data_IF_913574698912
#
_entry.id   IF_913574698912
#
_cell.length_a   1.000
_cell.length_b   1.000
_cell.length_c   1.000
_cell.angle_alpha   90.00
_cell.angle_beta   90.00
_cell.angle_gamma   90.00
#
_symmetry.space_group_name_H-M   'P 1'
#
loop_
_entity.id
_entity.type
_entity.pdbx_description
1 polymer ?
#
# COMPACT_ATOMS: atom_id res chain seq x y z
N UNK A 1 14.66 -33.81 79.02
CA UNK A 1 15.52 -33.01 77.78
C UNK A 1 15.04 -33.89 76.73
N UNK A 2 14.40 -32.97 75.67
CA UNK A 2 13.82 -33.23 74.43
C UNK A 2 14.68 -33.77 73.09
N UNK A 3 15.00 -34.84 72.60
CA UNK A 3 15.23 -35.23 71.73
C UNK A 3 14.19 -34.20 70.23
N UNK A 4 14.86 -33.70 69.49
CA UNK A 4 14.33 -32.66 68.41
C UNK A 4 14.81 -33.71 67.23
N UNK A 5 14.01 -34.47 66.50
CA UNK A 5 14.33 -35.35 64.92
C UNK A 5 14.49 -34.14 64.17
N UNK A 6 15.38 -34.06 63.09
CA UNK A 6 15.47 -33.41 61.78
C UNK A 6 14.97 -34.42 61.09
N UNK A 7 14.12 -33.73 59.87
CA UNK A 7 13.54 -34.53 59.16
C UNK A 7 14.42 -33.72 57.69
N UNK A 8 15.13 -34.42 56.73
CA UNK A 8 15.62 -33.75 55.46
C UNK A 8 14.68 -34.03 54.42
N UNK A 9 14.26 -32.75 53.97
CA UNK A 9 13.33 -32.92 52.63
C UNK A 9 14.30 -32.50 51.55
N UNK A 10 14.64 -34.08 50.75
CA UNK A 10 14.83 -33.52 49.24
C UNK A 10 14.10 -33.19 48.20
N UNK A 11 14.33 -32.36 47.77
CA UNK A 11 13.50 -31.47 46.52
C UNK A 11 14.47 -32.17 45.59
N UNK A 12 13.89 -32.67 44.75
CA UNK A 12 13.88 -33.54 43.44
C UNK A 12 13.49 -32.30 42.29
N UNK A 13 14.61 -31.57 42.28
CA UNK A 13 14.48 -30.52 40.73
C UNK A 13 14.25 -31.17 39.50
N UNK A 14 13.25 -31.64 38.96
CA UNK A 14 13.21 -31.90 37.95
C UNK A 14 13.44 -30.74 36.53
N UNK A 15 14.27 -30.91 35.67
CA UNK A 15 14.62 -30.45 34.97
C UNK A 15 13.54 -30.77 33.57
N UNK A 16 12.66 -30.11 33.43
CA UNK A 16 11.72 -30.01 32.47
C UNK A 16 12.82 -29.70 31.07
N UNK A 17 13.00 -30.47 29.85
CA UNK A 17 13.40 -29.76 28.86
C UNK A 17 12.56 -30.13 27.88
N UNK A 18 12.64 -28.34 27.55
CA UNK A 18 11.79 -28.08 26.38
C UNK A 18 11.82 -28.46 25.52
N UNK A 19 11.14 -29.49 24.85
CA UNK A 19 11.11 -29.65 23.21
C UNK A 19 10.83 -28.67 22.07
N UNK A 20 12.06 -28.05 21.77
CA UNK A 20 11.72 -27.16 20.55
C UNK A 20 10.62 -27.45 19.72
N UNK A 21 9.82 -27.03 19.44
CA UNK A 21 8.95 -27.38 18.40
C UNK A 21 9.79 -27.24 16.85
N UNK A 22 9.28 -28.44 16.11
CA UNK A 22 9.80 -28.57 15.05
C UNK A 22 9.92 -27.03 14.11
N UNK A 23 10.55 -26.97 12.98
CA UNK A 23 10.50 -25.71 12.09
C UNK A 23 9.33 -26.06 11.47
N UNK A 24 7.73 -25.40 11.78
CA UNK A 24 6.07 -25.73 10.43
C UNK A 24 7.27 -25.28 9.32
N UNK A 25 6.64 -26.16 8.00
CA UNK A 25 7.20 -25.40 6.84
C UNK A 25 6.95 -24.34 6.23
N UNK A 26 7.36 -23.46 5.10
CA UNK A 26 6.61 -22.82 4.61
C UNK A 26 5.50 -23.01 4.12
N UNK A 27 4.15 -22.65 4.06
CA UNK A 27 2.87 -22.80 3.72
C UNK A 27 2.30 -21.64 3.21
N UNK A 28 0.56 -21.65 2.88
CA UNK A 28 0.08 -21.07 2.20
C UNK A 28 -0.10 -19.23 3.05
N UNK A 29 -0.19 -19.85 4.27
CA UNK A 29 -0.38 -18.98 5.51
C UNK A 29 0.54 -18.04 5.81
N UNK A 30 1.94 -18.48 5.07
CA UNK A 30 3.02 -17.34 5.23
C UNK A 30 2.93 -17.02 3.70
N UNK A 31 2.59 -17.44 2.68
CA UNK A 31 2.44 -16.34 1.60
C UNK A 31 1.93 -15.45 1.81
N UNK A 32 0.24 -15.39 2.12
CA UNK A 32 -0.40 -14.49 2.35
C UNK A 32 -0.13 -13.43 3.42
N UNK A 33 0.71 -13.82 4.47
CA UNK A 33 0.77 -12.80 5.68
C UNK A 33 2.48 -12.30 4.64
N UNK A 34 2.85 -12.47 3.51
CA UNK A 34 3.99 -11.60 3.10
C UNK A 34 3.90 -10.57 3.00
N UNK A 35 4.58 -9.51 3.19
CA UNK A 35 4.58 -7.92 2.82
C UNK A 35 5.04 -7.84 1.90
N UNK A 36 4.46 -6.80 1.07
CA UNK A 36 4.93 -6.48 -0.74
C UNK A 36 5.54 -5.12 -0.76
N UNK A 37 6.70 -5.53 -1.10
CA UNK A 37 7.06 -3.76 -1.57
C UNK A 37 7.18 -3.66 -3.05
N UNK A 38 6.80 -2.12 -3.37
CA UNK A 38 6.52 -2.27 -4.93
C UNK A 38 7.04 -0.16 -5.05
N UNK A 39 7.27 -0.10 -5.97
CA UNK A 39 7.51 1.64 -5.94
C UNK A 39 8.77 2.14 -5.33
N UNK A 40 9.68 1.66 -4.88
CA UNK A 40 10.95 2.59 -4.48
C UNK A 40 11.21 4.20 -4.99
N UNK A 41 11.52 4.63 -4.50
CA UNK A 41 11.53 6.05 -4.71
C UNK A 41 12.49 6.90 -3.83
N UNK A 42 14.05 7.15 -4.46
CA UNK A 42 14.87 7.59 -3.67
C UNK A 42 14.82 9.63 -3.23
N UNK A 43 14.89 10.31 -2.43
CA UNK A 43 14.80 11.60 -1.73
C UNK A 43 15.97 12.16 -2.86
N UNK A 44 15.49 13.47 -3.27
CA UNK A 44 16.42 14.48 -4.38
C UNK A 44 17.83 14.45 -3.74
N UNK A 45 18.35 14.24 -2.12
CA UNK A 45 19.49 14.37 -1.47
C UNK A 45 20.06 12.68 -1.52
N UNK A 46 19.15 11.90 -1.60
CA UNK A 46 19.29 10.35 -1.51
C UNK A 46 19.50 9.44 0.18
N UNK A 47 19.20 10.50 0.66
CA UNK A 47 19.52 10.01 2.21
C UNK A 47 18.43 9.15 2.85
N UNK A 48 17.03 8.88 1.74
CA UNK A 48 15.70 8.22 2.11
C UNK A 48 15.71 7.50 1.33
N UNK A 49 14.26 6.71 1.23
CA UNK A 49 13.70 6.02 0.06
C UNK A 49 12.23 5.90 0.69
N UNK A 50 11.59 6.63 -0.25
CA UNK A 50 9.82 6.30 0.26
C UNK A 50 9.56 5.20 -0.76
N UNK A 51 8.70 4.49 -0.27
CA UNK A 51 8.25 3.09 -0.70
C UNK A 51 6.64 2.77 -0.72
N UNK A 52 6.15 2.06 -1.20
CA UNK A 52 4.51 1.28 -0.75
C UNK A 52 5.14 0.29 -0.51
N UNK A 53 4.34 -0.55 1.23
CA UNK A 53 4.26 -1.98 1.55
C UNK A 53 2.62 -2.07 1.21
N UNK A 54 2.34 -3.16 0.95
CA UNK A 54 1.30 -4.35 0.78
C UNK A 54 1.24 -4.92 2.33
N UNK A 55 0.19 -5.09 2.56
CA UNK A 55 -0.03 -6.28 4.02
C UNK A 55 -1.85 -6.49 3.38
N UNK A 56 -1.88 -7.96 4.07
CA UNK A 56 -2.92 -8.77 3.89
C UNK A 56 -3.95 -8.78 4.61
N UNK A 57 -4.77 -8.00 5.12
CA UNK A 57 -6.06 -7.74 5.52
C UNK A 57 -7.17 -9.28 5.45
N UNK A 58 -6.67 -10.43 6.23
CA UNK A 58 -7.68 -11.73 5.69
C UNK A 58 -8.85 -12.08 6.22
N UNK A 59 -9.22 -10.90 7.12
CA UNK A 59 -10.70 -11.23 7.71
C UNK A 59 -11.54 -10.22 7.37
N UNK A 60 -11.27 -9.14 6.82
CA UNK A 60 -11.54 -8.19 5.46
C UNK A 60 -11.33 -8.40 4.04
N UNK A 61 -10.66 -9.40 3.50
CA UNK A 61 -10.93 -10.27 2.50
C UNK A 61 -9.70 -9.29 1.50
N UNK A 62 -9.20 -8.66 1.85
CA UNK A 62 -8.74 -7.19 1.31
C UNK A 62 -6.49 -6.90 1.28
N UNK A 63 -6.39 -6.62 0.48
CA UNK A 63 -4.76 -5.75 0.51
C UNK A 63 -5.16 -4.27 0.90
N UNK A 64 -4.08 -3.77 1.71
CA UNK A 64 -3.75 -2.30 1.96
C UNK A 64 -2.73 -2.26 1.78
N UNK A 65 -2.26 -0.82 0.97
CA UNK A 65 -1.59 -0.11 0.90
C UNK A 65 -0.93 0.57 1.50
N UNK A 66 0.07 1.04 1.96
CA UNK A 66 0.37 2.37 2.90
C UNK A 66 2.20 2.90 2.36
N UNK A 67 1.89 4.45 2.65
CA UNK A 67 3.22 4.33 2.08
C UNK A 67 4.47 4.78 3.71
N UNK A 68 5.76 4.11 3.14
CA UNK A 68 6.89 3.80 4.48
C UNK A 68 8.42 4.45 3.58
N UNK A 69 8.97 4.98 4.67
CA UNK A 69 9.75 5.68 4.50
C UNK A 69 11.27 4.55 5.31
N UNK A 70 12.34 4.58 4.49
CA UNK A 70 13.51 4.36 4.83
C UNK A 70 14.61 5.13 4.82
N UNK A 71 16.11 5.07 5.62
CA UNK A 71 17.31 5.95 5.32
C UNK A 71 17.77 4.89 4.28
N UNK A 72 19.12 5.18 3.50
CA UNK A 72 19.19 5.10 2.46
C UNK A 72 20.22 3.82 3.21
N UNK A 73 20.60 4.18 4.34
CA UNK A 73 21.32 2.66 5.23
C UNK A 73 20.35 1.75 5.85
N UNK A 74 19.08 1.79 5.41
CA UNK A 74 18.64 0.58 5.95
C UNK A 74 17.54 1.22 7.35
N UNK A 75 18.33 2.22 8.00
CA UNK A 75 17.99 2.58 9.33
C UNK A 75 16.43 3.10 9.34
N UNK A 76 15.80 3.71 10.38
CA UNK A 76 14.99 4.34 10.65
C UNK A 76 13.34 3.92 9.83
N UNK A 77 13.27 2.86 9.54
CA UNK A 77 11.97 2.21 8.76
C UNK A 77 10.49 2.86 9.66
N UNK A 78 9.81 3.81 8.74
CA UNK A 78 8.68 4.39 8.95
C UNK A 78 7.60 4.26 8.26
N UNK A 79 6.46 4.02 9.23
CA UNK A 79 5.25 4.71 8.10
C UNK A 79 4.91 6.07 8.12
N UNK A 80 4.60 6.53 7.17
CA UNK A 80 4.10 7.53 6.68
C UNK A 80 2.93 8.28 6.35
N UNK A 81 1.69 7.14 6.48
CA UNK A 81 0.12 7.02 5.87
C UNK A 81 -0.49 5.92 6.94
N UNK A 82 -1.14 6.46 6.62
CA UNK A 82 -2.59 4.97 7.99
C UNK A 82 -3.70 5.07 7.76
N UNK A 83 -4.15 6.29 6.98
CA UNK A 83 -5.37 6.66 6.59
C UNK A 83 -6.20 4.81 5.48
N UNK A 84 -7.27 4.66 6.11
CA UNK A 84 -8.39 4.00 5.75
C UNK A 84 -8.15 3.23 4.10
N UNK A 85 -7.91 4.11 3.65
CA UNK A 85 -8.19 4.12 1.86
C UNK A 85 -6.16 3.55 1.62
N UNK A 86 -6.18 3.09 0.59
CA UNK A 86 -4.92 2.75 -0.13
C UNK A 86 -4.04 4.26 -0.46
N UNK A 87 -3.12 4.27 -0.58
CA UNK A 87 -1.54 4.70 -0.88
C UNK A 87 -0.92 4.29 -2.17
N UNK A 88 -0.87 4.86 -3.18
CA UNK A 88 0.19 4.27 -3.71
C UNK A 88 0.98 5.79 -4.75
N UNK A 89 1.71 5.16 -5.27
CA UNK A 89 2.64 5.80 -6.54
C UNK A 89 3.42 6.99 -6.09
N UNK A 90 3.87 7.10 -5.25
CA UNK A 90 4.82 7.82 -4.17
C UNK A 90 5.66 8.71 -5.15
N UNK A 91 5.77 10.02 -5.03
CA UNK A 91 6.71 11.12 -6.11
C UNK A 91 7.61 12.13 -4.73
N UNK A 92 8.69 12.59 -4.37
CA UNK A 92 9.62 13.13 -4.01
C UNK A 92 9.22 14.65 -4.71
N UNK A 93 8.67 15.67 -3.46
CA UNK A 93 8.61 17.15 -3.89
C UNK A 93 10.40 17.31 -5.07
N UNK A 94 10.55 17.88 -5.87
CA UNK A 94 12.07 18.15 -6.40
C UNK A 94 13.37 19.00 -4.95
N UNK A 95 12.47 19.52 -4.48
CA UNK A 95 12.99 20.60 -3.45
C UNK A 95 13.31 19.61 -1.99
N UNK A 96 12.89 17.83 -1.93
CA UNK A 96 12.91 17.22 -0.80
C UNK A 96 11.99 17.66 0.34
N UNK A 97 10.95 18.53 -0.04
CA UNK A 97 10.00 18.97 1.33
C UNK A 97 8.58 18.28 1.56
N UNK A 98 8.61 17.12 0.62
CA UNK A 98 7.46 16.38 0.63
C UNK A 98 7.51 15.38 -0.24
N UNK A 99 6.12 14.06 0.17
CA UNK A 99 6.15 13.18 -1.04
C UNK A 99 5.00 13.58 -1.29
N UNK A 100 4.50 13.72 -2.77
CA UNK A 100 3.07 13.32 -3.60
C UNK A 100 2.85 11.98 -4.10
N UNK A 101 1.60 11.90 -3.64
CA UNK A 101 1.08 10.67 -3.59
C UNK A 101 -0.28 10.02 -3.88
N UNK A 102 -0.53 9.11 -4.69
CA UNK A 102 -2.63 8.94 -4.91
C UNK A 102 -2.53 8.09 -3.91
N UNK A 103 -4.39 8.53 -3.64
CA UNK A 103 -4.77 8.41 -2.46
C UNK A 103 -7.02 8.45 -2.99
N UNK A 104 -7.29 7.15 -2.30
CA UNK A 104 -8.43 7.27 -3.06
C UNK A 104 -9.35 7.88 -1.61
N UNK A 105 -9.23 8.28 -0.45
CA UNK A 105 -9.30 8.73 1.02
C UNK A 105 -10.76 9.75 0.79
N UNK A 106 -10.63 10.69 -0.26
CA UNK A 106 -11.69 11.74 -0.73
C UNK A 106 -12.77 10.94 -1.97
N UNK A 107 -13.10 10.33 -2.23
CA UNK A 107 -13.95 9.12 -2.44
C UNK A 107 -13.21 8.59 -4.24
N UNK A 108 -12.28 9.27 -4.66
CA UNK A 108 -11.65 8.84 -5.76
C UNK A 108 -10.52 9.16 -5.82
N UNK A 109 -9.55 8.18 -6.43
CA UNK A 109 -8.22 8.99 -6.94
C UNK A 109 -7.51 9.42 -6.69
N UNK A 110 -6.93 10.18 -6.19
CA UNK A 110 -6.46 12.08 -6.50
C UNK A 110 -5.25 12.05 -5.96
N UNK A 111 -4.08 12.91 -6.21
CA UNK A 111 -2.71 13.36 -6.13
C UNK A 111 -3.39 14.14 -4.28
N UNK A 112 -2.30 13.78 -3.70
CA UNK A 112 -2.16 14.34 -2.59
C UNK A 112 -0.60 14.18 -2.05
N UNK A 113 -0.34 15.29 -0.74
CA UNK A 113 0.66 15.68 -0.70
C UNK A 113 1.51 15.78 0.82
N UNK A 114 2.06 14.95 0.88
CA UNK A 114 2.28 14.79 2.69
C UNK A 114 3.97 15.50 2.94
N UNK A 115 3.77 16.55 4.07
CA UNK A 115 5.65 17.03 4.27
C UNK A 115 6.40 15.98 4.94
N UNK A 116 7.50 16.95 4.23
CA UNK A 116 8.54 15.56 4.75
C UNK A 116 9.07 16.18 6.01
N UNK A 117 8.65 16.69 7.14
CA UNK A 117 8.72 17.18 8.43
C UNK A 117 7.55 16.23 9.00
N UNK A 118 7.04 15.07 8.74
CA UNK A 118 5.48 14.46 9.18
C UNK A 118 4.85 15.77 8.90
N UNK A 119 2.75 15.36 8.79
CA UNK A 119 2.17 16.41 9.41
C UNK A 119 0.68 15.80 8.43
N UNK A 120 -0.45 16.12 8.67
CA UNK A 120 -1.43 15.79 7.49
C UNK A 120 -1.08 16.05 6.09
N UNK A 121 -1.57 15.00 5.25
CA UNK A 121 -1.60 14.97 4.01
C UNK A 121 -2.63 15.79 3.52
N UNK A 122 -2.24 16.79 2.15
CA UNK A 122 -3.14 17.96 1.58
C UNK A 122 -3.74 17.26 0.05
N UNK A 123 -4.84 17.57 -0.10
CA UNK A 123 -5.23 17.00 -1.54
C UNK A 123 -5.18 17.80 -2.24
N UNK A 124 -4.23 17.59 -3.53
CA UNK A 124 -3.58 18.07 -4.80
C UNK A 124 -4.44 18.68 -5.35
N UNK A 125 -5.11 17.50 -6.19
CA UNK A 125 -5.98 17.38 -7.29
C UNK A 125 -7.57 16.91 -6.55
N UNK A 126 -8.55 17.81 -7.28
CA UNK A 126 -10.31 17.29 -7.34
C UNK A 126 -10.71 17.14 -8.94
N UNK A 127 -10.54 16.28 -9.46
CA UNK A 127 -10.65 16.19 -10.69
C UNK A 127 -11.50 15.00 -10.47
N UNK A 128 -12.89 15.17 -11.66
CA UNK A 128 -14.18 14.17 -11.73
C UNK A 128 -13.89 13.03 -11.57
N UNK A 129 -12.50 12.40 -12.15
CA UNK A 129 -12.26 11.27 -12.54
C UNK A 129 -11.07 10.77 -11.50
N UNK A 130 -10.89 9.38 -11.61
CA UNK A 130 -9.57 8.81 -11.31
C UNK A 130 -8.49 9.12 -11.53
N UNK A 131 -7.44 9.61 -11.23
CA UNK A 131 -6.21 9.97 -11.65
C UNK A 131 -5.27 8.64 -11.26
N UNK A 132 -4.79 7.98 -12.24
CA UNK A 132 -4.02 6.79 -12.17
C UNK A 132 -2.68 6.83 -12.40
N UNK A 133 -1.92 7.67 -12.55
CA UNK A 133 -0.80 8.03 -12.34
C UNK A 133 -0.52 9.58 -12.70
N UNK A 134 0.93 9.73 -12.18
CA UNK A 134 1.25 11.48 -12.18
C UNK A 134 2.89 11.83 -11.68
N UNK A 135 3.03 12.60 -12.50
CA UNK A 135 4.59 13.13 -12.24
C UNK A 135 4.45 14.63 -12.29
N UNK A 136 5.61 14.36 -10.99
CA UNK A 136 5.79 16.22 -10.86
C UNK A 136 7.16 16.89 -12.04
N UNK A 137 6.41 17.76 -12.10
CA UNK A 137 7.71 18.72 -12.89
C UNK A 137 8.77 19.04 -12.11
N UNK A 138 9.91 18.91 -13.07
CA UNK A 138 11.42 19.50 -12.01
C UNK A 138 11.43 20.46 -11.55
N UNK A 139 11.04 21.64 -11.84
CA UNK A 139 10.54 22.90 -10.80
C UNK A 139 9.50 22.96 -9.88
N UNK A 140 8.65 21.76 -9.62
CA UNK A 140 8.04 21.42 -8.61
C UNK A 140 6.60 22.01 -8.73
N UNK A 141 6.64 23.16 -10.13
CA UNK A 141 4.85 23.57 -9.60
C UNK A 141 4.08 23.03 -10.37
N UNK A 142 4.39 21.68 -11.57
CA UNK A 142 3.05 21.33 -12.03
C UNK A 142 3.05 19.78 -11.76
N UNK A 143 1.83 19.44 -12.29
CA UNK A 143 1.92 17.99 -12.67
C UNK A 143 1.07 17.37 -13.26
N UNK A 144 1.78 16.77 -14.15
CA UNK A 144 1.38 15.56 -15.48
C UNK A 144 0.47 14.74 -14.52
N UNK A 145 -0.80 14.03 -15.18
CA UNK A 145 -1.82 13.21 -14.31
C UNK A 145 -2.30 12.77 -15.81
N UNK A 146 -2.70 11.10 -15.65
CA UNK A 146 -2.68 10.14 -16.15
C UNK A 146 -4.61 10.06 -15.88
N UNK A 147 -5.70 9.89 -16.82
CA UNK A 147 -6.66 9.98 -16.47
C UNK A 147 -6.77 8.79 -17.90
N UNK A 148 -7.97 7.88 -17.36
CA UNK A 148 -8.80 6.95 -18.34
C UNK A 148 -9.99 7.64 -18.31
N UNK A 149 -10.46 8.14 -19.78
CA UNK A 149 -11.18 8.06 -20.95
C UNK A 149 -11.76 7.69 -21.73
N UNK A 150 -13.07 7.49 -22.06
CA UNK A 150 -13.61 7.40 -23.64
C UNK A 150 -13.14 7.67 -24.63
N UNK A 151 -12.94 7.88 -25.26
CA UNK A 151 -11.77 8.75 -26.46
C UNK A 151 -12.79 9.55 -27.56
N UNK A 152 -14.45 9.34 -27.46
CA UNK A 152 -15.52 9.92 -28.34
C UNK A 152 -15.91 10.50 -27.12
N UNK A 153 -15.55 10.97 -25.84
CA UNK A 153 -16.49 12.23 -24.93
C UNK A 153 -15.65 13.16 -25.23
N UNK A 154 -16.10 14.35 -25.44
CA UNK A 154 -15.44 15.77 -25.34
C UNK A 154 -14.85 16.20 -24.13
N UNK A 155 -14.86 16.28 -22.76
CA UNK A 155 -14.37 15.72 -21.82
C UNK A 155 -14.88 15.03 -20.67
N UNK A 156 -14.20 15.36 -19.66
CA UNK A 156 -14.22 14.74 -18.35
C UNK A 156 -15.62 14.17 -17.76
N UNK A 157 -16.56 15.18 -17.76
CA UNK A 157 -17.50 15.44 -17.23
C UNK A 157 -18.63 14.24 -18.29
N UNK A 158 -18.54 14.00 -19.39
CA UNK A 158 -19.15 13.16 -20.29
C UNK A 158 -18.56 11.15 -20.04
N UNK A 159 -17.18 11.52 -19.41
CA UNK A 159 -16.46 10.33 -19.13
C UNK A 159 -17.17 9.99 -17.79
N UNK A 160 -17.33 10.67 -16.72
CA UNK A 160 -17.80 10.54 -15.41
C UNK A 160 -18.88 10.31 -15.34
N UNK A 161 -20.25 10.91 -16.02
CA UNK A 161 -21.67 10.16 -16.79
C UNK A 161 -21.82 8.89 -17.00
N UNK A 162 -20.90 8.63 -18.24
CA UNK A 162 -20.90 7.43 -18.60
C UNK A 162 -20.31 6.43 -18.05
N UNK A 163 -19.60 7.05 -16.82
CA UNK A 163 -19.13 5.72 -15.31
C UNK A 163 -20.24 5.46 -14.97
N UNK A 164 -20.71 6.82 -14.63
CA UNK A 164 -22.08 6.69 -12.95
C UNK A 164 -23.57 6.02 -13.54
N UNK A 165 -23.37 5.74 -15.03
CA UNK A 165 -24.36 5.63 -15.83
C UNK A 165 -24.42 3.97 -15.67
N UNK A 166 -23.13 3.36 -16.26
CA UNK A 166 -22.45 2.15 -15.91
C UNK A 166 -22.34 1.27 -14.80
N UNK A 167 -22.13 2.11 -13.57
CA UNK A 167 -22.20 1.91 -12.07
C UNK A 167 -23.75 1.56 -11.99
N UNK A 168 -24.22 2.24 -11.92
CA UNK A 168 -25.99 1.89 -11.93
C UNK A 168 -26.37 0.93 -12.70
N UNK A 169 -25.58 0.06 -13.41
CA UNK A 169 -26.37 -0.92 -14.31
C UNK A 169 -26.03 -2.23 -13.56
N UNK A 170 -27.02 -2.70 -13.26
CA UNK A 170 -27.35 -4.14 -12.36
C UNK A 170 -26.86 -5.43 -13.15
N UNK A 171 -27.09 -5.41 -14.90
CA UNK A 171 -26.54 -6.60 -15.17
C UNK A 171 -25.19 -6.48 -15.70
N UNK A 172 -24.38 -7.80 -15.42
CA UNK A 172 -23.27 -8.08 -15.28
C UNK A 172 -22.82 -8.69 -16.88
N UNK A 173 -24.14 -8.94 -17.27
CA UNK A 173 -23.44 -9.88 -18.66
C UNK A 173 -23.18 -8.80 -19.66
N UNK A 174 -21.93 -8.92 -20.44
CA UNK A 174 -21.64 -7.86 -21.31
C UNK A 174 -21.85 -9.13 -22.68
N UNK A 175 -22.59 -8.50 -23.79
CA UNK A 175 -22.68 -9.20 -25.01
C UNK A 175 -21.34 -8.06 -25.90
N UNK A 176 -20.42 -9.12 -26.47
CA UNK A 176 -19.69 -8.90 -27.13
C UNK A 176 -20.36 -9.34 -29.04
N UNK A 177 -20.45 -8.57 -29.64
CA UNK A 177 -20.61 -8.57 -30.81
C UNK A 177 -19.69 -9.30 -31.79
N UNK A 178 -18.89 -9.15 -31.14
CA UNK A 178 -17.28 -9.00 -31.68
C UNK A 178 -16.33 -9.84 -31.17
N UNK A 179 -15.56 -10.63 -31.37
CA UNK A 179 -14.45 -11.10 -30.84
C UNK A 179 -13.19 -10.39 -30.39
N UNK A 180 -12.94 -10.37 -29.06
CA UNK A 180 -11.85 -9.56 -28.64
C UNK A 180 -10.39 -9.95 -29.83
N UNK A 181 -9.92 -8.74 -30.51
CA UNK A 181 -8.58 -8.84 -31.42
C UNK A 181 -7.75 -9.52 -30.47
N UNK A 182 -7.73 -11.18 -30.71
CA UNK A 182 -6.13 -11.56 -29.98
C UNK A 182 -4.94 -10.84 -30.37
N UNK A 183 -4.55 -10.84 -29.49
CA UNK A 183 -3.27 -9.33 -29.68
C UNK A 183 -1.86 -10.55 -29.79
N UNK A 184 -1.25 -11.95 -29.86
CA UNK A 184 -0.57 -12.68 -29.75
C UNK A 184 -1.23 -13.90 -30.29
N UNK A 185 -0.40 -14.34 -31.42
CA UNK A 185 -0.23 -15.40 -32.46
C UNK A 185 1.02 -16.40 -32.24
N UNK A 186 1.77 -16.02 -31.20
CA UNK A 186 2.53 -17.00 -31.52
C UNK A 186 3.33 -17.15 -29.90
N UNK A 187 3.78 -18.12 -28.70
CA UNK A 187 4.57 -18.07 -28.02
C UNK A 187 6.28 -17.92 -27.66
#
# INVERSE_FOLDING_TARGET
>A
MTLRSLACVFVLSGLAATAAAEPRGFNVHDLLAMERISDPQPSPDGSQIVFVLRTTDLDANKGRTDLWRVGADGAGLTRLTTHEASDSNPRWAPDGSGVFFLSSRSGSSQVWRLPASAGEARQVTDLPLDVGGFEVSPDGKNLAVALEVFVDCPDLACTKKRLDEQEEEKATGRLYTQVFVRHWDTW
#
